data_IF_576024005225
#
_entry.id   IF_576024005225
#
_cell.length_a   1.000
_cell.length_b   1.000
_cell.length_c   1.000
_cell.angle_alpha   90.00
_cell.angle_beta   90.00
_cell.angle_gamma   90.00
#
_symmetry.space_group_name_H-M   'P 1'
#
loop_
_entity.id
_entity.type
_entity.pdbx_description
1 polymer ?
#
# COMPACT_ATOMS: atom_id res chain seq x y z
N UNK A 1 -13.21 -30.96 -1.21
CA UNK A 1 -12.96 -29.75 -1.30
C UNK A 1 -11.35 -28.59 -1.29
N UNK A 2 -10.75 -28.83 -2.00
CA UNK A 2 -9.31 -28.03 -1.78
C UNK A 2 -9.84 -26.70 -0.94
N UNK A 3 -8.40 -27.06 -0.29
CA UNK A 3 -8.89 -25.09 1.09
C UNK A 3 -8.12 -24.42 0.12
N UNK A 4 -9.31 -23.13 -0.35
CA UNK A 4 -8.80 -22.01 -0.93
C UNK A 4 -8.65 -21.04 0.09
N UNK A 5 -7.71 -19.97 0.32
CA UNK A 5 -7.00 -18.94 0.46
C UNK A 5 -7.63 -17.42 0.04
N UNK A 6 -8.05 -16.52 1.02
CA UNK A 6 -8.42 -15.26 0.35
C UNK A 6 -7.93 -14.39 0.98
N UNK A 7 -6.89 -13.67 0.85
CA UNK A 7 -6.17 -12.61 0.92
C UNK A 7 -6.37 -10.99 0.72
N UNK A 8 -6.53 -9.81 1.22
CA UNK A 8 -6.06 -8.58 0.48
C UNK A 8 -4.72 -7.98 0.85
N UNK A 9 -4.09 -7.12 -0.46
CA UNK A 9 -2.84 -6.55 -0.26
C UNK A 9 -2.82 -5.08 -0.19
N UNK A 10 -3.15 -4.25 0.50
CA UNK A 10 -3.83 -3.03 0.60
C UNK A 10 -2.31 -2.23 0.13
N UNK A 11 -1.79 -1.37 -0.98
CA UNK A 11 -0.21 -0.80 -0.86
C UNK A 11 -0.84 0.70 -0.84
N UNK A 12 0.41 1.62 -0.82
CA UNK A 12 0.48 2.75 -0.87
C UNK A 12 0.70 3.52 -2.28
N UNK A 13 1.34 4.48 -2.25
CA UNK A 13 1.84 4.77 -3.57
C UNK A 13 3.05 4.31 -4.36
N UNK A 14 2.81 3.65 -5.62
CA UNK A 14 3.74 3.01 -6.48
C UNK A 14 4.20 3.39 -7.15
N UNK A 15 5.31 3.65 -7.88
CA UNK A 15 6.23 3.98 -9.01
C UNK A 15 5.49 3.02 -9.88
N UNK A 16 4.64 3.18 -10.85
CA UNK A 16 4.26 2.58 -12.05
C UNK A 16 3.88 3.17 -13.52
N UNK A 17 3.85 2.13 -14.31
CA UNK A 17 3.35 2.93 -15.50
C UNK A 17 1.88 4.09 -15.52
N UNK A 18 1.17 3.12 -14.49
CA UNK A 18 -0.40 3.93 -14.35
C UNK A 18 -0.26 4.80 -13.53
N UNK A 19 0.63 4.94 -12.59
CA UNK A 19 1.01 6.79 -12.03
C UNK A 19 1.57 7.64 -12.77
N UNK A 20 2.34 6.93 -13.69
CA UNK A 20 3.70 8.11 -14.14
C UNK A 20 2.95 9.15 -14.60
N UNK A 21 1.50 9.55 -15.28
CA UNK A 21 0.70 10.85 -15.76
C UNK A 21 0.60 11.69 -14.54
N UNK A 22 -0.13 10.83 -13.29
CA UNK A 22 -0.17 11.50 -12.28
C UNK A 22 0.86 12.43 -11.33
N UNK A 23 2.46 11.74 -11.75
CA UNK A 23 2.90 12.31 -11.36
C UNK A 23 4.33 13.51 -12.10
N UNK A 24 3.43 13.19 -13.44
CA UNK A 24 4.44 14.39 -14.15
C UNK A 24 3.11 15.76 -13.40
N UNK A 25 2.07 15.96 -12.88
CA UNK A 25 1.54 17.34 -12.48
C UNK A 25 1.90 17.64 -11.28
N UNK A 26 2.70 18.93 -11.50
CA UNK A 26 3.19 19.94 -10.74
C UNK A 26 3.17 19.70 -9.07
N UNK A 27 3.61 19.51 -8.48
CA UNK A 27 3.62 19.04 -6.97
C UNK A 27 3.10 18.05 -6.12
N UNK A 28 2.86 16.91 -7.36
CA UNK A 28 1.95 15.84 -6.83
C UNK A 28 2.89 14.75 -6.21
N UNK A 29 4.10 14.38 -7.21
CA UNK A 29 4.80 13.41 -6.26
C UNK A 29 5.59 14.23 -4.75
N UNK A 30 5.82 15.24 -5.27
CA UNK A 30 6.49 16.05 -3.49
C UNK A 30 5.04 15.66 -2.35
N UNK A 31 3.78 15.56 -2.75
CA UNK A 31 2.60 15.43 -2.20
C UNK A 31 2.34 14.32 -1.80
N UNK A 32 2.73 13.33 -2.12
CA UNK A 32 1.94 11.85 -2.33
C UNK A 32 3.59 11.56 -2.13
N UNK A 33 4.92 11.91 -1.98
CA UNK A 33 6.20 11.83 -1.12
C UNK A 33 6.06 11.75 0.88
N UNK A 34 4.94 13.56 0.81
CA UNK A 34 5.09 14.29 2.31
C UNK A 34 3.60 13.52 2.89
N UNK A 35 2.98 12.48 2.01
CA UNK A 35 1.80 12.25 2.53
C UNK A 35 2.12 10.62 3.38
N UNK A 36 3.46 10.00 3.23
CA UNK A 36 3.76 8.80 3.69
C UNK A 36 4.88 8.59 5.06
N UNK A 37 5.02 7.84 5.93
CA UNK A 37 5.88 7.91 6.77
C UNK A 37 7.40 7.76 6.88
N UNK A 38 7.89 7.18 5.47
CA UNK A 38 8.70 6.71 4.82
C UNK A 38 9.45 8.20 3.70
N UNK A 39 8.54 9.26 3.73
CA UNK A 39 8.69 10.17 2.96
C UNK A 39 9.61 9.42 1.29
N UNK A 40 9.27 8.71 0.75
CA UNK A 40 9.20 8.57 -0.89
C UNK A 40 8.29 7.67 -1.41
N UNK A 41 8.00 7.13 -2.48
CA UNK A 41 7.41 6.29 -2.85
C UNK A 41 7.68 5.10 -3.06
N UNK A 42 6.94 3.91 -3.01
CA UNK A 42 7.51 2.48 -3.48
C UNK A 42 7.76 2.49 -4.42
N UNK A 43 8.52 1.26 -4.54
CA UNK A 43 8.94 0.30 -6.28
C UNK A 43 7.95 -0.96 -6.14
N UNK A 44 7.48 -0.96 -7.37
CA UNK A 44 6.97 -3.29 -7.47
C UNK A 44 7.55 -3.59 -6.81
N UNK A 45 8.65 -3.87 -6.98
CA UNK A 45 10.15 -4.82 -6.48
C UNK A 45 9.63 -5.30 -4.40
N UNK A 46 9.31 -3.92 -4.08
CA UNK A 46 9.03 -3.88 -2.49
C UNK A 46 7.95 -4.68 -2.11
N UNK A 47 6.80 -5.30 -3.64
CA UNK A 47 5.52 -5.88 -3.02
C UNK A 47 6.10 -7.41 -3.18
N UNK A 48 7.54 -8.22 -3.54
CA UNK A 48 7.19 -9.57 -4.15
C UNK A 48 7.33 -10.26 -2.80
N UNK A 49 7.60 -9.85 -1.92
CA UNK A 49 8.26 -10.82 -0.68
C UNK A 49 6.95 -11.08 0.19
N UNK A 50 6.33 -9.45 0.05
CA UNK A 50 4.80 -9.71 0.81
C UNK A 50 3.57 -10.80 -0.08
N UNK A 51 3.64 -10.75 -1.00
CA UNK A 51 2.88 -11.35 -2.13
C UNK A 51 3.20 -13.26 -1.86
N UNK A 52 4.69 -13.44 -1.82
CA UNK A 52 5.35 -14.68 -1.93
C UNK A 52 4.64 -15.27 -0.22
N UNK A 53 4.45 -13.82 0.65
CA UNK A 53 4.10 -14.70 2.13
C UNK A 53 2.62 -15.20 1.95
N UNK A 54 1.72 -14.32 1.12
CA UNK A 54 0.52 -14.44 1.07
C UNK A 54 0.21 -15.93 -0.01
N UNK A 55 0.94 -16.01 -0.61
CA UNK A 55 1.07 -17.36 -1.36
C UNK A 55 1.65 -18.78 -1.01
N UNK A 56 2.77 -18.18 0.00
CA UNK A 56 3.60 -19.55 0.69
C UNK A 56 2.87 -20.15 2.02
N UNK A 57 3.70 -21.58 1.76
CA UNK A 57 3.26 -22.57 2.93
C UNK A 57 3.26 -21.80 4.13
N UNK A 58 4.17 -20.71 4.12
CA UNK A 58 4.31 -20.26 5.73
C UNK A 58 3.03 -19.39 6.60
N UNK A 59 2.08 -19.03 5.14
CA UNK A 59 0.65 -18.55 5.70
C UNK A 59 -0.25 -19.34 5.34
N UNK A 60 -0.03 -21.11 5.54
CA UNK A 60 -0.96 -21.64 5.04
C UNK A 60 -2.57 -21.52 5.96
N UNK A 61 -2.38 -21.16 7.19
CA UNK A 61 -3.62 -20.80 7.93
C UNK A 61 -3.91 -19.43 8.27
N UNK A 62 -3.53 -18.48 7.34
CA UNK A 62 -3.99 -16.80 6.81
C UNK A 62 -4.86 -17.39 5.60
N UNK A 63 -6.19 -16.62 6.28
CA UNK A 63 -7.38 -15.96 5.22
C UNK A 63 -8.01 -14.95 5.81
N UNK A 64 -8.36 -14.64 4.81
CA UNK A 64 -9.52 -12.86 5.13
C UNK A 64 -8.57 -12.00 5.62
N UNK A 65 -7.26 -12.33 5.54
CA UNK A 65 -6.40 -10.61 5.96
C UNK A 65 -6.37 -10.19 4.99
N UNK A 66 -6.11 -8.59 5.42
CA UNK A 66 -5.74 -7.58 5.02
C UNK A 66 -4.41 -7.19 5.23
N UNK A 67 -3.69 -7.39 4.64
CA UNK A 67 -2.12 -7.02 4.33
C UNK A 67 -1.65 -5.66 3.86
N UNK A 68 -1.35 -4.37 4.77
CA UNK A 68 -1.22 -3.52 4.24
C UNK A 68 0.13 -2.86 4.12
N UNK A 69 0.93 -3.03 3.32
CA UNK A 69 2.29 -2.23 2.43
C UNK A 69 1.95 -0.84 2.15
N UNK A 70 1.97 0.36 2.74
CA UNK A 70 1.89 1.70 2.40
C UNK A 70 2.33 3.01 2.71
N UNK A 71 3.71 2.31 3.43
CA UNK A 71 4.77 3.10 3.86
C UNK A 71 4.04 4.02 4.97
N UNK A 72 3.01 3.62 5.72
CA UNK A 72 2.70 3.93 6.69
C UNK A 72 1.50 5.21 6.61
N UNK A 73 1.13 5.40 5.44
CA UNK A 73 0.24 6.72 4.45
C UNK A 73 -1.28 6.60 5.28
N UNK A 74 -2.03 5.62 5.35
CA UNK A 74 -2.90 5.31 6.88
C UNK A 74 -2.90 5.77 7.88
N UNK A 75 -1.90 5.58 8.47
CA UNK A 75 -1.84 6.18 9.84
C UNK A 75 -1.09 7.51 10.16
N UNK A 76 -0.24 7.71 9.18
CA UNK A 76 0.44 8.96 9.65
C UNK A 76 -0.35 10.52 8.83
N UNK A 77 -1.09 10.36 7.29
CA UNK A 77 -2.01 11.21 7.47
C UNK A 77 -2.81 12.04 8.64
N UNK A 78 -3.02 10.58 9.32
CA UNK A 78 -4.43 11.05 10.46
C UNK A 78 -3.70 12.25 11.70
N UNK A 79 -2.49 11.86 11.90
CA UNK A 79 -1.51 12.75 12.65
C UNK A 79 -1.18 14.36 12.37
N UNK A 80 -0.91 14.75 11.01
CA UNK A 80 -0.26 15.82 10.27
C UNK A 80 -0.95 16.43 9.67
N UNK A 81 -2.80 16.15 8.99
CA UNK A 81 -3.49 16.73 8.38
C UNK A 81 -4.71 17.39 8.88
N UNK A 82 -5.21 16.81 10.05
CA UNK A 82 -6.45 16.79 10.78
C UNK A 82 -7.36 16.01 10.49
N UNK A 83 -8.06 15.25 10.96
CA UNK A 83 -9.14 13.75 10.63
C UNK A 83 -9.76 14.21 10.29
N UNK A 84 -10.37 14.65 9.00
CA UNK A 84 -11.38 14.65 8.19
C UNK A 84 -11.96 12.92 7.74
N UNK A 85 -12.96 12.46 8.34
CA UNK A 85 -13.56 11.18 8.03
C UNK A 85 -13.60 10.98 6.57
N UNK A 86 -13.16 9.89 6.07
CA UNK A 86 -13.91 9.58 5.06
C UNK A 86 -15.13 8.85 4.87
N UNK A 87 -16.11 9.58 4.95
CA UNK A 87 -17.13 9.51 4.10
C UNK A 87 -17.17 8.45 2.74
N UNK A 88 -17.49 7.18 3.13
CA UNK A 88 -17.57 6.72 2.10
C UNK A 88 -19.40 6.46 1.52
#
# INVERSE_FOLDING_TARGET
MPLIRVNSLSPGYIRTAATAEALQKPGMETQWVGDNMLYRLSTVDEFRAPILCLLGDGSSFMTAADLRMDGGHSIFTLGTKGWKPLSW
#
